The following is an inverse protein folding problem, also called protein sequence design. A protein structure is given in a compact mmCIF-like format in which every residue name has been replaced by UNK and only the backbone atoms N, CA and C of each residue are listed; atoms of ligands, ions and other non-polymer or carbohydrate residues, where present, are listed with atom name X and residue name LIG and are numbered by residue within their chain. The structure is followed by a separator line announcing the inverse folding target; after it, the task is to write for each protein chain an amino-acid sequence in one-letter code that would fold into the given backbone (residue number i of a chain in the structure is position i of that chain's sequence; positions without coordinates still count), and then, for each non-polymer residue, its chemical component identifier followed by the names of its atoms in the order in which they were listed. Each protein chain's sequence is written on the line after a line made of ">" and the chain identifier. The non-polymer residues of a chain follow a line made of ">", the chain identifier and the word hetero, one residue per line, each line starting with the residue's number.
data_IF_086352942585
#
_entry.id   IF_086352942585
#
_cell.length_a   1.000
_cell.length_b   1.000
_cell.length_c   1.000
_cell.angle_alpha   90.00
_cell.angle_beta   90.00
_cell.angle_gamma   90.00
#
_symmetry.space_group_name_H-M   'P 1'
#
loop_
_entity.id
_entity.type
_entity.pdbx_description
1 polymer ?
#
# COMPACT_ATOMS: atom_id res chain seq x y z
N UNK A 1 12.49 6.43 -5.34
CA UNK A 1 11.01 7.00 -4.17
C UNK A 1 10.00 5.84 -4.00
N UNK A 2 9.27 5.24 -3.65
CA UNK A 2 7.85 4.88 -3.08
C UNK A 2 7.13 5.99 -2.88
N UNK A 3 5.89 6.42 -3.65
CA UNK A 3 4.93 7.21 -3.09
C UNK A 3 3.55 6.54 -3.60
N UNK A 4 2.74 6.75 -2.61
CA UNK A 4 1.14 6.63 -2.70
C UNK A 4 0.35 7.76 -1.91
N UNK A 5 -0.76 7.86 -2.82
CA UNK A 5 -1.68 8.84 -2.70
C UNK A 5 -3.01 8.11 -2.34
N UNK A 6 -3.74 8.76 -1.83
CA UNK A 6 -5.15 8.39 -1.19
C UNK A 6 -5.18 6.60 -1.80
N UNK A 7 -4.53 5.89 -1.45
CA UNK A 7 -4.59 4.32 -1.75
C UNK A 7 -5.64 3.50 -1.17
N UNK A 8 -6.73 2.94 -1.69
CA UNK A 8 -7.84 2.15 -1.34
C UNK A 8 -8.19 0.59 -1.92
N UNK A 9 -8.59 0.22 -1.44
CA UNK A 9 -8.58 -1.38 -1.41
C UNK A 9 -9.87 -1.98 -0.55
N UNK A 10 -10.88 -2.68 -1.63
CA UNK A 10 -11.85 -3.21 -1.01
C UNK A 10 -11.44 -4.89 -0.83
N UNK A 11 -12.13 -5.55 0.01
CA UNK A 11 -12.21 -6.78 0.00
C UNK A 11 -13.84 -7.14 0.73
N UNK A 12 -14.14 -7.91 -0.16
CA UNK A 12 -15.75 -8.16 0.71
C UNK A 12 -16.73 -7.20 0.93
N UNK A 13 -16.70 -6.33 0.18
CA UNK A 13 -17.24 -5.30 0.91
C UNK A 13 -17.01 -4.00 1.97
N UNK A 14 -15.79 -4.37 2.43
CA UNK A 14 -15.13 -3.89 2.96
C UNK A 14 -13.88 -2.92 2.71
N UNK A 15 -13.82 -1.76 2.95
CA UNK A 15 -12.43 -1.35 2.71
C UNK A 15 -11.45 -1.76 3.80
N UNK A 16 -10.46 -2.14 3.32
CA UNK A 16 -9.53 -3.09 4.20
C UNK A 16 -8.36 -1.98 3.95
N UNK A 17 -8.22 -0.91 2.88
CA UNK A 17 -7.23 -0.05 2.88
C UNK A 17 -8.09 1.06 2.58
N UNK A 18 -8.03 2.13 3.38
CA UNK A 18 -9.01 3.25 3.32
C UNK A 18 -7.56 4.42 3.39
N UNK A 19 -7.41 5.82 2.06
CA UNK A 19 -6.52 6.70 2.55
C UNK A 19 -4.94 6.62 2.95
N UNK A 20 -4.42 5.79 2.26
CA UNK A 20 -3.05 5.52 2.40
C UNK A 20 -2.63 5.82 1.39
N UNK A 21 -1.97 7.04 2.96
CA UNK A 21 -0.97 8.26 2.03
C UNK A 21 0.47 7.43 2.53
N UNK A 22 1.48 7.44 1.37
CA UNK A 22 2.98 6.79 2.04
C UNK A 22 4.47 7.65 0.90
N UNK A 23 5.65 8.16 1.74
CA UNK A 23 6.21 8.18 1.26
C UNK A 23 7.47 7.17 1.65
N UNK A 24 8.08 6.90 0.69
CA UNK A 24 9.31 5.94 1.23
C UNK A 24 10.34 6.27 0.34
N UNK A 25 11.39 7.24 1.00
CA UNK A 25 13.12 7.11 0.14
C UNK A 25 13.94 6.20 0.00
N UNK A 26 14.65 6.53 -0.86
CA UNK A 26 15.59 5.07 -1.32
C UNK A 26 16.45 4.98 0.14
N UNK A 27 17.37 4.06 0.23
CA UNK A 27 18.14 3.84 1.47
C UNK A 27 17.32 3.65 2.89
N UNK A 28 15.89 3.34 2.75
CA UNK A 28 15.14 3.11 4.13
C UNK A 28 14.81 1.64 4.13
N UNK A 29 15.05 1.18 5.59
CA UNK A 29 14.56 0.02 5.98
C UNK A 29 13.42 0.50 7.09
N UNK A 30 11.90 0.35 6.91
CA UNK A 30 10.91 0.59 7.70
C UNK A 30 10.25 -0.95 7.92
N UNK A 31 9.54 -0.95 9.05
CA UNK A 31 8.73 -1.97 9.72
C UNK A 31 6.94 -1.61 9.25
N UNK A 32 6.40 -2.42 8.54
CA UNK A 32 4.86 -2.10 8.61
C UNK A 32 4.50 -3.50 9.78
N UNK A 33 3.98 -2.12 10.98
CA UNK A 33 3.38 -2.45 11.83
C UNK A 33 2.10 -2.88 12.28
N UNK A 34 1.21 -4.10 12.89
CA UNK A 34 -0.25 -3.79 13.31
C UNK A 34 -0.80 -5.17 13.90
N UNK A 35 -2.21 -4.43 14.02
CA UNK A 35 -2.78 -6.57 14.25
C UNK A 35 -3.14 -6.90 13.04
N UNK A 36 -3.36 -8.48 13.27
CA UNK A 36 -3.88 -9.62 12.07
C UNK A 36 -5.07 -8.97 11.26
N UNK A 37 -4.84 -8.77 10.32
CA UNK A 37 -5.96 -8.49 9.60
C UNK A 37 -6.47 -7.44 8.87
N UNK A 38 -5.71 -6.17 9.37
CA UNK A 38 -5.33 -4.69 8.76
C UNK A 38 -4.96 -4.02 8.00
N UNK A 39 -4.70 -5.36 7.05
CA UNK A 39 -4.25 -5.22 5.44
C UNK A 39 -2.71 -5.30 4.73
N UNK A 40 -2.01 -5.48 6.04
CA UNK A 40 -0.40 -4.90 6.23
C UNK A 40 -0.27 -6.17 4.89
N UNK A 41 -0.01 -7.30 4.47
CA UNK A 41 0.19 -7.94 3.45
C UNK A 41 -0.54 -7.97 2.74
N UNK A 42 -1.70 -7.24 2.20
CA UNK A 42 -2.42 -6.55 1.26
C UNK A 42 -1.89 -5.57 0.86
N UNK A 43 -1.39 -4.36 1.69
CA UNK A 43 -0.65 -3.42 1.06
C UNK A 43 0.58 -3.56 0.36
N UNK A 44 1.28 -4.52 1.00
CA UNK A 44 2.78 -4.81 0.70
C UNK A 44 2.31 -5.64 -1.15
N UNK A 45 1.61 -6.54 -0.94
CA UNK A 45 0.98 -7.19 -2.51
C UNK A 45 0.58 -6.39 -3.18
N UNK A 46 0.09 -4.82 -2.96
CA UNK A 46 -0.30 -4.12 -3.67
C UNK A 46 1.01 -3.34 -4.34
N UNK A 47 1.96 -3.09 -2.95
CA UNK A 47 3.44 -2.32 -3.57
C UNK A 47 4.20 -2.81 -4.20
N UNK A 48 4.17 -4.55 -4.18
CA UNK A 48 5.20 -5.39 -5.19
C UNK A 48 4.11 -5.65 -6.58
N UNK A 49 2.90 -5.11 -6.45
CA UNK A 49 2.32 -5.50 -7.89
C UNK A 49 1.76 -6.58 -8.37
N UNK A 50 1.86 -7.56 -7.32
CA UNK A 50 1.00 -8.66 -7.35
C UNK A 50 -0.45 -8.48 -6.78
N UNK A 51 -1.07 -7.34 -6.39
CA UNK A 51 -2.52 -7.19 -6.33
C UNK A 51 -2.77 -5.65 -6.92
N UNK A 52 -3.27 -5.44 -7.28
CA UNK A 52 -4.02 -3.92 -7.68
C UNK A 52 -4.95 -3.65 -6.78
N UNK A 53 -4.74 -2.17 -6.62
CA UNK A 53 -5.56 -1.29 -5.80
C UNK A 53 -6.68 -0.91 -6.58
N UNK A 54 -7.35 -0.90 -6.25
CA UNK A 54 -9.09 0.08 -6.47
C UNK A 54 -9.44 1.44 -6.89
N UNK A 55 -8.33 1.95 -6.26
CA UNK A 55 -8.09 3.95 -5.97
C UNK A 55 -6.95 3.97 -5.50
N UNK A 56 -6.72 5.41 -5.91
CA UNK A 56 -5.29 6.50 -5.50
C UNK A 56 -4.09 5.83 -6.73
N UNK A 57 -3.32 6.69 -6.34
CA UNK A 57 -1.84 6.62 -7.54
C UNK A 57 -0.74 5.84 -6.55
N UNK A 58 0.13 4.95 -7.20
CA UNK A 58 1.20 4.86 -7.23
C UNK A 58 2.38 4.98 -8.05
N UNK A 59 3.40 5.50 -7.57
CA UNK A 59 4.72 5.80 -8.18
C UNK A 59 5.72 5.37 -7.24
N UNK A 60 5.98 3.70 -8.34
CA UNK A 60 7.25 3.19 -7.98
C UNK A 60 9.05 4.20 -8.37
N UNK A 61 10.01 3.70 -7.93
CA UNK A 61 11.26 4.00 -7.85
C UNK A 61 11.53 2.76 -9.47
N UNK A 62 12.07 3.91 -10.76
CA UNK A 62 12.13 3.24 -12.01
C UNK A 62 13.19 2.05 -11.77
N UNK A 63 13.30 0.68 -12.09
CA UNK A 63 14.38 -0.50 -12.26
C UNK A 63 15.31 0.07 -12.53
#
# INVERSE_FOLDING_TARGET
>A
MLQIKSLKYIIGGRELLRDINWIINPGRHIALIGPNGTGKTTLLRIISGVLRADDGEMVKPNE
#
